data_IF_319025557561
#
_entry.id   IF_319025557561
#
_cell.length_a   1.000
_cell.length_b   1.000
_cell.length_c   1.000
_cell.angle_alpha   90.00
_cell.angle_beta   90.00
_cell.angle_gamma   90.00
#
_symmetry.space_group_name_H-M   'P 1'
#
loop_
_entity.id
_entity.type
_entity.pdbx_description
1 polymer ?
#
# COMPACT_ATOMS: atom_id res chain seq x y z
N UNK A 1 21.66 1.95 49.40
CA UNK A 1 21.27 1.20 49.07
C UNK A 1 19.61 1.65 48.69
N UNK A 2 18.55 2.40 49.76
CA UNK A 2 17.07 2.27 49.37
C UNK A 2 16.79 3.09 48.59
N UNK A 3 18.01 4.22 48.37
CA UNK A 3 17.31 5.14 47.28
C UNK A 3 18.23 4.59 45.90
N UNK A 4 18.73 3.38 45.33
CA UNK A 4 19.13 2.62 44.40
C UNK A 4 18.23 1.98 44.55
N UNK A 5 17.71 1.34 45.04
CA UNK A 5 16.63 0.14 44.63
C UNK A 5 15.44 1.54 44.39
N UNK A 6 15.23 2.44 44.71
CA UNK A 6 14.20 3.03 44.58
C UNK A 6 14.31 4.09 42.96
N UNK A 7 15.66 3.66 42.57
CA UNK A 7 15.82 3.93 41.43
C UNK A 7 16.02 3.02 40.43
N UNK A 8 16.14 2.12 40.91
CA UNK A 8 16.05 0.89 39.74
C UNK A 8 14.33 0.51 40.03
N UNK A 9 13.30 0.79 40.73
CA UNK A 9 12.19 0.38 40.35
C UNK A 9 10.87 1.10 39.38
N UNK A 10 12.28 2.84 39.42
CA UNK A 10 11.31 3.85 38.94
C UNK A 10 11.70 4.14 36.95
N UNK A 11 13.14 2.80 37.01
CA UNK A 11 13.36 2.86 35.57
C UNK A 11 13.14 1.09 35.32
N UNK A 12 12.36 0.66 35.99
CA UNK A 12 11.65 -0.71 35.46
C UNK A 12 9.92 -0.69 35.35
N UNK A 13 9.60 0.96 35.64
CA UNK A 13 8.27 1.36 35.58
C UNK A 13 8.38 2.27 34.74
N UNK A 14 9.17 2.49 33.73
CA UNK A 14 9.11 3.42 32.24
C UNK A 14 8.53 2.52 31.56
N UNK A 15 7.32 1.96 31.23
CA UNK A 15 6.57 1.28 30.05
C UNK A 15 6.17 2.83 29.60
N UNK A 16 6.96 2.76 28.05
CA UNK A 16 6.29 3.83 27.58
C UNK A 16 5.32 3.33 26.62
N UNK A 17 3.89 3.85 26.27
CA UNK A 17 3.15 3.20 25.63
C UNK A 17 3.01 4.18 24.23
N UNK A 18 3.51 3.37 23.04
CA UNK A 18 3.00 4.07 21.97
C UNK A 18 1.83 3.70 21.43
N UNK A 19 1.63 4.87 21.03
CA UNK A 19 -0.38 4.67 20.23
C UNK A 19 -0.26 5.10 19.05
N UNK A 20 -0.70 4.53 17.93
CA UNK A 20 -1.00 4.93 16.40
C UNK A 20 -2.17 5.24 16.67
N UNK A 21 -2.04 6.39 15.41
CA UNK A 21 -3.25 7.18 14.92
C UNK A 21 -3.52 6.51 13.86
N UNK A 22 -4.81 5.58 14.07
CA UNK A 22 -5.41 5.26 13.02
C UNK A 22 -6.54 6.02 11.91
N UNK A 23 -6.02 6.33 10.54
CA UNK A 23 -6.93 6.76 9.93
C UNK A 23 -7.81 5.88 9.63
N UNK A 24 -9.46 6.18 9.57
CA UNK A 24 -10.41 5.75 8.57
C UNK A 24 -10.85 6.40 7.71
N UNK A 25 -10.99 5.16 7.01
CA UNK A 25 -11.29 5.96 5.34
C UNK A 25 -12.03 4.66 4.63
N UNK A 26 -13.48 5.16 3.80
CA UNK A 26 -14.48 4.36 3.36
C UNK A 26 -13.67 3.16 2.69
N UNK A 27 -13.90 2.08 2.44
CA UNK A 27 -13.12 0.82 1.44
C UNK A 27 -14.28 1.17 0.21
N UNK A 28 -13.58 0.10 -0.51
CA UNK A 28 -14.30 0.25 -2.19
C UNK A 28 -15.49 0.19 -1.70
N UNK A 29 -15.78 -0.84 -1.32
CA UNK A 29 -17.63 -1.73 -0.99
C UNK A 29 -18.38 -0.51 -0.07
N UNK A 30 -17.98 0.26 0.33
CA UNK A 30 -18.49 1.15 0.64
C UNK A 30 -18.76 2.13 0.22
N UNK A 31 -17.54 2.63 -1.19
CA UNK A 31 -17.78 3.77 -1.65
C UNK A 31 -18.77 3.11 -3.00
N UNK A 32 -18.34 2.31 -3.05
CA UNK A 32 -19.54 1.57 -4.92
C UNK A 32 -20.64 1.56 -4.16
N UNK A 33 -21.23 1.23 -3.12
CA UNK A 33 -22.35 1.10 -2.40
C UNK A 33 -23.32 2.14 -2.28
N UNK A 34 -22.52 3.52 -2.02
CA UNK A 34 -22.74 4.72 -1.52
C UNK A 34 -23.30 5.28 -3.13
N UNK A 35 -22.55 4.70 -4.08
CA UNK A 35 -22.93 5.05 -5.56
C UNK A 35 -23.86 4.36 -6.36
N UNK A 36 -24.22 3.23 -5.79
CA UNK A 36 -25.41 2.09 -6.21
C UNK A 36 -24.75 1.58 -7.11
N UNK A 37 -23.40 1.25 -7.25
CA UNK A 37 -22.48 0.43 -8.23
C UNK A 37 -21.97 -0.85 -7.44
N UNK A 38 -21.89 -1.28 -6.69
CA UNK A 38 -21.94 -2.46 -5.77
C UNK A 38 -21.71 -3.71 -6.34
N UNK A 39 -23.26 -3.51 -6.80
CA UNK A 39 -23.90 -5.50 -7.15
C UNK A 39 -23.13 -5.55 -8.31
N UNK A 40 -22.67 -4.33 -9.79
CA UNK A 40 -21.91 -4.63 -10.84
C UNK A 40 -21.09 -4.86 -10.82
N UNK A 41 -20.08 -4.60 -9.75
CA UNK A 41 -18.98 -4.84 -9.32
C UNK A 41 -18.64 -6.27 -8.88
N UNK A 42 -19.62 -6.37 -7.81
CA UNK A 42 -19.69 -8.01 -7.36
C UNK A 42 -19.76 -8.90 -8.40
N UNK A 43 -20.29 -8.82 -8.86
CA UNK A 43 -21.28 -10.00 -10.49
C UNK A 43 -19.56 -9.55 -11.28
N UNK A 44 -19.10 -8.99 -11.85
CA UNK A 44 -17.89 -8.99 -12.70
C UNK A 44 -16.77 -9.69 -11.84
N UNK A 45 -16.25 -9.12 -10.52
CA UNK A 45 -15.08 -10.45 -9.63
C UNK A 45 -15.84 -11.29 -9.65
N UNK A 46 -16.55 -11.84 -8.98
CA UNK A 46 -17.05 -13.24 -9.33
C UNK A 46 -17.00 -14.07 -10.58
N UNK A 47 -17.28 -13.60 -11.42
CA UNK A 47 -17.05 -14.79 -12.73
C UNK A 47 -15.51 -14.50 -13.63
N UNK A 48 -14.91 -12.97 -12.66
CA UNK A 48 -13.23 -13.49 -13.25
C UNK A 48 -13.09 -14.30 -11.70
N UNK A 49 -13.19 -14.61 -10.90
CA UNK A 49 -12.60 -15.58 -9.97
C UNK A 49 -12.90 -17.15 -10.59
N UNK A 50 -14.72 -17.01 -10.94
CA UNK A 50 -14.77 -18.25 -11.22
C UNK A 50 -14.10 -19.21 -12.55
N UNK A 51 -13.18 -18.01 -13.84
CA UNK A 51 -12.19 -18.54 -14.87
C UNK A 51 -10.94 -18.95 -14.24
N UNK A 52 -10.55 -18.26 -12.85
CA UNK A 52 -9.44 -18.48 -12.09
C UNK A 52 -9.30 -19.55 -11.59
N UNK A 53 -10.51 -20.63 -11.05
CA UNK A 53 -10.24 -21.73 -10.29
C UNK A 53 -9.71 -23.03 -11.14
N UNK A 54 -9.69 -22.86 -12.19
CA UNK A 54 -8.58 -24.19 -13.32
C UNK A 54 -7.18 -23.57 -13.02
N UNK A 55 -6.48 -22.61 -12.28
CA UNK A 55 -5.12 -22.59 -12.07
C UNK A 55 -4.39 -22.14 -10.91
N UNK A 56 -5.44 -22.27 -9.64
CA UNK A 56 -5.21 -22.14 -8.16
C UNK A 56 -4.60 -23.17 -7.77
N UNK A 57 -4.59 -24.45 -8.21
CA UNK A 57 -4.71 -25.51 -7.21
C UNK A 57 -2.65 -25.88 -6.77
N UNK A 58 -2.04 -24.69 -7.66
CA UNK A 58 -0.38 -24.61 -7.19
C UNK A 58 0.29 -23.49 -6.45
N UNK A 59 -0.42 -22.78 -5.91
CA UNK A 59 -0.01 -21.92 -4.85
C UNK A 59 -0.02 -21.87 -3.20
N UNK A 60 0.53 -21.68 -2.64
CA UNK A 60 0.83 -22.33 -1.14
C UNK A 60 0.17 -21.52 0.05
N UNK A 61 -0.38 -20.38 -0.18
CA UNK A 61 -1.67 -19.36 0.61
C UNK A 61 -2.14 -18.70 -0.06
N UNK A 62 -3.57 -18.51 -0.04
CA UNK A 62 -4.19 -17.65 -0.84
C UNK A 62 -4.70 -16.48 0.35
N UNK A 63 -3.91 -15.65 0.02
CA UNK A 63 -3.53 -13.77 1.14
C UNK A 63 -4.64 -13.32 0.80
N UNK A 64 -5.22 -13.17 1.47
CA UNK A 64 -6.50 -12.29 1.72
C UNK A 64 -6.66 -10.98 0.50
N UNK A 65 -7.81 -10.76 0.19
CA UNK A 65 -8.18 -9.15 -0.55
C UNK A 65 -8.13 -8.19 0.18
N UNK A 66 -7.76 -6.98 -0.21
CA UNK A 66 -7.98 -5.83 0.58
C UNK A 66 -9.01 -4.96 0.43
N UNK A 67 -10.29 -5.29 -0.67
CA UNK A 67 -11.22 -4.70 -0.98
C UNK A 67 -11.96 -4.12 -0.16
N UNK A 68 -11.80 -4.29 1.24
CA UNK A 68 -12.48 -4.02 2.24
C UNK A 68 -11.99 -3.41 3.23
N UNK A 69 -10.83 -3.03 2.95
CA UNK A 69 -9.84 -2.54 4.47
C UNK A 69 -10.15 -0.98 4.63
N UNK A 70 -10.19 -0.74 5.84
CA UNK A 70 -10.52 1.21 5.94
C UNK A 70 -9.71 1.90 6.96
N UNK A 71 -8.62 1.27 7.36
CA UNK A 71 -7.87 1.18 8.49
C UNK A 71 -6.55 1.53 7.77
N UNK A 72 -5.84 2.76 7.99
CA UNK A 72 -4.61 3.26 7.80
C UNK A 72 -3.29 3.90 8.69
N UNK A 73 -2.48 3.73 8.39
CA UNK A 73 -0.79 4.66 9.32
C UNK A 73 -0.60 5.12 8.31
N UNK A 74 0.13 6.59 8.50
CA UNK A 74 1.21 6.65 8.46
C UNK A 74 2.64 6.82 8.88
N UNK A 75 3.72 6.16 7.95
CA UNK A 75 5.16 6.20 8.05
C UNK A 75 6.33 7.13 7.51
N UNK A 76 7.01 7.34 7.86
CA UNK A 76 7.97 7.54 7.05
C UNK A 76 8.95 6.04 7.12
N UNK A 77 10.06 6.82 5.37
CA UNK A 77 11.04 5.87 5.29
C UNK A 77 12.82 6.61 5.32
N UNK A 78 13.57 6.15 5.99
CA UNK A 78 14.80 6.73 5.18
C UNK A 78 14.92 8.10 5.59
N UNK A 79 16.26 8.47 5.15
CA UNK A 79 17.11 9.92 5.85
C UNK A 79 17.71 10.29 4.49
N UNK A 80 17.10 11.25 4.43
CA UNK A 80 15.87 12.13 4.37
C UNK A 80 14.28 11.09 4.59
N UNK A 81 13.42 11.64 5.45
CA UNK A 81 12.11 11.14 5.48
C UNK A 81 11.30 11.14 4.50
N UNK A 82 10.66 10.11 3.67
CA UNK A 82 9.78 9.54 2.89
C UNK A 82 8.49 9.20 3.07
N UNK A 83 7.03 9.98 3.31
CA UNK A 83 6.03 9.37 3.97
C UNK A 83 5.49 8.33 3.13
N UNK A 84 5.07 7.73 3.86
CA UNK A 84 4.14 6.86 2.93
C UNK A 84 2.12 6.47 3.97
N UNK A 85 1.55 6.14 3.12
CA UNK A 85 0.22 5.49 3.79
C UNK A 85 -0.33 3.84 3.59
N UNK A 86 -0.24 3.26 4.83
CA UNK A 86 0.16 1.54 4.76
C UNK A 86 -1.31 1.71 5.28
N UNK A 87 -1.93 0.19 4.54
CA UNK A 87 -2.84 -1.02 5.48
C UNK A 87 -1.97 -1.49 6.75
N UNK A 88 -3.07 -1.50 7.99
CA UNK A 88 -2.49 -2.31 8.89
C UNK A 88 -3.06 -3.93 8.20
N UNK A 89 -2.21 -4.61 7.88
CA UNK A 89 -2.26 -5.93 7.79
C UNK A 89 -2.59 -6.77 8.89
N UNK A 90 -2.97 -7.18 9.96
CA UNK A 90 -2.67 -8.46 10.67
C UNK A 90 -2.02 -9.95 10.15
N UNK A 91 -2.83 -9.95 8.98
CA UNK A 91 -2.38 -11.49 8.44
C UNK A 91 -1.08 -11.57 7.73
N UNK A 92 -0.42 -10.55 7.49
CA UNK A 92 0.81 -10.83 7.23
C UNK A 92 2.66 -10.19 8.05
N UNK A 93 3.18 -10.55 7.93
CA UNK A 93 4.26 -9.93 8.43
C UNK A 93 5.66 -9.34 7.55
N UNK A 94 4.55 -8.57 6.43
CA UNK A 94 5.87 -7.94 5.51
C UNK A 94 5.29 -6.40 5.39
N UNK A 95 6.26 -5.21 5.28
CA UNK A 95 6.12 -4.22 5.20
C UNK A 95 6.22 -3.85 3.97
N UNK A 96 5.50 -3.55 2.49
CA UNK A 96 5.85 -3.35 1.16
C UNK A 96 5.66 -2.12 1.02
N UNK A 97 6.43 -1.14 -0.09
CA UNK A 97 6.13 0.08 -0.93
C UNK A 97 6.73 -0.04 -2.01
N UNK A 98 5.88 0.91 -2.98
CA UNK A 98 6.25 1.26 -4.11
C UNK A 98 7.37 1.62 -3.99
N UNK A 99 8.39 1.26 -5.29
CA UNK A 99 9.47 1.69 -6.11
C UNK A 99 9.47 3.00 -6.97
N UNK A 100 10.36 3.61 -6.62
CA UNK A 100 10.50 4.90 -8.17
C UNK A 100 10.69 4.45 -9.38
N UNK A 101 11.51 2.93 -9.18
CA UNK A 101 11.32 2.14 -10.57
C UNK A 101 9.97 1.07 -11.04
N UNK A 102 9.35 1.34 -9.79
CA UNK A 102 8.34 0.15 -10.54
C UNK A 102 6.93 0.98 -11.78
N UNK A 103 7.57 2.38 -11.93
CA UNK A 103 6.98 3.17 -12.62
C UNK A 103 7.34 2.70 -14.09
N UNK A 104 8.43 1.83 -14.32
CA UNK A 104 9.09 1.87 -15.74
C UNK A 104 9.67 3.12 -16.49
N UNK A 105 10.12 4.11 -15.23
CA UNK A 105 10.33 5.07 -15.76
C UNK A 105 9.62 6.43 -16.16
N UNK A 106 8.25 6.18 -16.39
CA UNK A 106 7.14 7.03 -16.83
C UNK A 106 6.95 7.91 -15.44
N UNK A 107 6.84 8.97 -15.74
CA UNK A 107 6.60 10.06 -14.66
C UNK A 107 5.41 10.91 -14.99
N UNK A 108 4.72 10.40 -15.30
CA UNK A 108 3.19 11.31 -16.15
C UNK A 108 2.26 10.67 -15.84
N UNK A 109 1.47 9.48 -15.70
CA UNK A 109 0.65 9.01 -15.68
C UNK A 109 -0.37 8.63 -14.23
N UNK A 110 -1.17 9.61 -14.11
CA UNK A 110 -2.07 9.29 -12.89
C UNK A 110 -3.56 8.47 -13.32
N UNK A 111 -2.74 7.62 -12.65
CA UNK A 111 -3.45 6.19 -12.36
C UNK A 111 -5.19 6.43 -12.07
N UNK A 112 -6.09 5.28 -12.84
CA UNK A 112 -7.15 5.50 -12.74
C UNK A 112 -7.92 5.65 -11.26
N UNK A 113 -7.38 5.00 -10.27
CA UNK A 113 -7.81 5.11 -8.83
C UNK A 113 -7.76 7.06 -8.47
N UNK A 114 -6.79 7.56 -8.71
CA UNK A 114 -6.02 9.07 -8.38
C UNK A 114 -7.51 9.73 -8.80
N UNK A 115 -7.91 9.16 -10.21
CA UNK A 115 -8.60 10.66 -10.82
C UNK A 115 -10.05 9.95 -10.44
N UNK A 116 -10.42 9.04 -10.01
CA UNK A 116 -11.59 8.41 -9.26
C UNK A 116 -12.17 8.74 -7.76
N UNK A 117 -11.33 8.93 -7.00
CA UNK A 117 -10.96 9.10 -6.00
C UNK A 117 -10.61 10.98 -5.03
N UNK A 118 -12.04 10.98 -4.34
CA UNK A 118 -12.10 12.38 -3.78
C UNK A 118 -10.42 13.06 -3.37
N UNK A 119 -10.68 14.30 -3.62
CA UNK A 119 -9.42 15.13 -3.75
C UNK A 119 -8.71 15.13 -2.93
N UNK A 120 -9.49 15.37 -1.17
CA UNK A 120 -8.53 15.22 0.41
C UNK A 120 -8.16 13.07 0.58
N UNK A 121 -8.87 11.96 0.18
CA UNK A 121 -8.42 11.18 -0.41
C UNK A 121 -6.92 10.74 -1.15
N UNK A 122 -7.41 11.39 -2.09
CA UNK A 122 -6.36 11.59 -3.00
C UNK A 122 -4.96 11.52 -2.61
N UNK A 123 -4.80 12.80 -1.90
CA UNK A 123 -3.41 13.40 -1.56
C UNK A 123 -2.53 12.73 -0.58
N UNK A 124 -3.59 11.68 -0.01
CA UNK A 124 -3.86 10.60 0.87
C UNK A 124 -2.55 9.59 0.34
N UNK A 125 -3.18 8.93 -0.61
CA UNK A 125 -2.90 7.41 -1.35
C UNK A 125 -1.67 8.09 -2.77
N UNK A 126 -2.06 9.31 -3.49
CA UNK A 126 -1.06 9.38 -4.82
C UNK A 126 -0.30 10.91 -4.63
N UNK A 127 -0.36 10.80 -5.56
CA UNK A 127 0.83 12.28 -5.71
C UNK A 127 0.24 13.15 -5.76
N UNK A 128 1.14 14.36 -5.39
CA UNK A 128 -0.23 15.32 -5.04
C UNK A 128 -0.49 15.89 -6.89
N UNK A 129 0.60 15.92 -7.67
CA UNK A 129 0.01 15.78 -8.80
C UNK A 129 -1.39 15.09 -9.92
N UNK A 130 -1.45 14.05 -9.50
CA UNK A 130 -2.46 13.20 -9.44
C UNK A 130 -3.80 13.70 -9.35
N UNK A 131 -3.76 15.00 -7.96
CA UNK A 131 -5.32 14.89 -7.45
C UNK A 131 -5.90 16.14 -8.27
N UNK A 132 -7.22 15.85 -8.73
CA UNK A 132 -8.14 17.15 -9.32
C UNK A 132 -9.27 17.15 -8.56
N UNK A 133 -9.85 18.67 -8.22
CA UNK A 133 -10.85 18.97 -7.78
C UNK A 133 -11.86 18.36 -8.95
N UNK A 134 -11.40 18.21 -10.15
CA UNK A 134 -12.60 17.72 -11.12
C UNK A 134 -12.71 16.06 -11.28
N UNK A 135 -13.68 15.27 -11.18
CA UNK A 135 -13.85 13.76 -11.60
C UNK A 135 -14.03 13.71 -13.41
N UNK A 136 -12.48 12.94 -13.31
CA UNK A 136 -12.43 12.18 -14.98
C UNK A 136 -12.88 11.04 -15.30
N UNK A 137 -14.31 11.32 -16.10
CA UNK A 137 -14.15 9.98 -16.68
C UNK A 137 -13.89 8.85 -17.58
N UNK A 138 -12.54 9.51 -17.74
CA UNK A 138 -12.03 8.42 -18.88
C UNK A 138 -11.03 7.64 -18.01
N UNK A 139 -10.97 6.61 -17.91
CA UNK A 139 -9.88 5.32 -17.14
C UNK A 139 -9.28 4.91 -17.81
N UNK A 140 -7.75 4.98 -18.69
CA UNK A 140 -6.76 4.63 -19.03
C UNK A 140 -6.09 3.76 -17.96
N UNK A 141 -6.36 2.28 -18.18
CA UNK A 141 -5.57 1.47 -17.36
C UNK A 141 -3.55 1.78 -17.17
N UNK A 142 -3.61 2.46 -15.90
CA UNK A 142 -1.97 2.52 -15.80
C UNK A 142 -1.07 2.07 -14.45
N UNK A 143 -0.53 1.27 -14.39
CA UNK A 143 0.48 0.78 -13.65
C UNK A 143 0.23 1.64 -12.15
N UNK A 144 0.12 0.41 -11.40
CA UNK A 144 -1.07 0.75 -10.31
C UNK A 144 0.26 1.97 -8.87
N UNK A 145 1.58 1.52 -9.37
CA UNK A 145 2.19 2.53 -9.05
C UNK A 145 2.78 3.95 -9.69
N UNK A 146 2.38 4.14 -10.82
CA UNK A 146 2.92 5.62 -11.42
C UNK A 146 1.91 6.61 -10.50
N UNK A 147 0.60 6.01 -9.93
CA UNK A 147 -0.28 7.16 -8.87
C UNK A 147 -0.06 7.14 -7.63
N UNK A 148 1.03 6.64 -7.04
CA UNK A 148 1.22 6.32 -5.50
C UNK A 148 2.18 7.09 -5.42
N UNK A 149 2.59 7.60 -4.11
CA UNK A 149 4.08 7.48 -3.19
C UNK A 149 4.95 6.34 -3.42
N UNK A 150 6.00 6.77 -4.14
CA UNK A 150 7.14 5.59 -3.93
C UNK A 150 8.72 5.91 -3.46
N UNK A 151 9.03 5.24 -2.86
CA UNK A 151 10.00 5.13 -2.15
C UNK A 151 11.46 4.87 -3.05
N UNK A 152 12.44 6.23 -2.76
CA UNK A 152 13.18 6.59 -3.19
C UNK A 152 15.01 6.44 -2.62
N UNK A 153 15.06 5.01 -3.01
CA UNK A 153 16.47 4.52 -2.47
C UNK A 153 17.89 5.50 -2.39
N UNK A 154 17.53 5.80 -3.73
CA UNK A 154 19.12 6.99 -3.86
C UNK A 154 18.76 7.97 -3.11
N UNK A 155 17.61 8.36 -2.36
CA UNK A 155 17.39 9.75 -1.38
C UNK A 155 17.84 9.49 -0.43
N UNK A 156 17.46 8.39 -0.08
CA UNK A 156 17.91 7.39 1.91
C UNK A 156 19.31 7.17 1.58
N UNK A 157 20.13 8.07 2.56
CA UNK A 157 21.82 7.42 3.25
C UNK A 157 21.20 6.34 4.08
N UNK A 158 20.20 6.13 4.63
CA UNK A 158 20.16 5.15 5.62
C UNK A 158 19.64 3.68 5.05
N UNK A 159 19.51 3.56 3.64
CA UNK A 159 19.01 2.54 2.86
C UNK A 159 19.86 1.66 2.64
N UNK A 160 19.98 0.45 3.21
CA UNK A 160 20.75 -0.99 2.75
C UNK A 160 19.92 -1.75 2.13
N UNK A 161 20.56 -2.44 1.09
CA UNK A 161 20.11 -3.75 0.24
C UNK A 161 21.40 -5.18 -0.04
N UNK A 162 21.06 -5.66 0.31
CA UNK A 162 21.77 -7.28 -0.30
C UNK A 162 21.62 -7.92 -1.26
N UNK A 163 20.44 -7.27 -2.19
CA UNK A 163 20.12 -7.56 -3.69
C UNK A 163 19.18 -8.83 -3.78
N UNK A 164 18.60 -9.04 -2.63
CA UNK A 164 17.97 -10.53 -2.49
C UNK A 164 15.90 -9.29 -3.03
N UNK A 165 15.34 -10.70 -3.54
CA UNK A 165 14.28 -10.21 -4.43
C UNK A 165 13.21 -11.34 -4.06
N UNK A 166 11.88 -10.63 -3.92
CA UNK A 166 10.78 -11.41 -3.31
C UNK A 166 9.85 -11.41 -4.68
N UNK A 167 8.74 -12.16 -4.56
CA UNK A 167 7.52 -12.56 -5.28
C UNK A 167 6.53 -12.79 -4.72
N UNK A 168 5.58 -12.10 -4.66
CA UNK A 168 4.52 -12.43 -3.42
C UNK A 168 3.14 -12.67 -4.26
N UNK A 169 2.44 -13.43 -4.58
CA UNK A 169 0.93 -13.89 -5.64
C UNK A 169 0.02 -13.86 -4.48
N UNK A 170 -1.34 -12.54 -4.70
CA UNK A 170 -2.28 -12.41 -4.19
C UNK A 170 -3.17 -13.04 -4.91
N UNK A 171 -4.44 -13.45 -4.37
CA UNK A 171 -5.80 -13.89 -5.31
C UNK A 171 -6.18 -13.29 -6.73
N UNK A 172 -5.73 -11.68 -6.13
CA UNK A 172 -6.02 -10.04 -6.82
C UNK A 172 -5.12 -9.98 -7.73
N UNK A 173 -3.86 -10.42 -8.27
CA UNK A 173 -2.48 -9.78 -8.25
C UNK A 173 -1.47 -10.63 -7.93
N UNK A 174 -0.20 -9.67 -8.49
CA UNK A 174 1.01 -10.20 -8.19
C UNK A 174 1.92 -8.94 -7.61
N UNK A 175 2.89 -8.95 -6.96
CA UNK A 175 3.90 -8.31 -6.12
C UNK A 175 5.36 -8.51 -6.18
N UNK A 176 5.95 -7.69 -7.19
CA UNK A 176 7.68 -8.67 -6.90
C UNK A 176 8.17 -7.46 -6.63
N UNK A 177 9.87 -7.48 -5.96
CA UNK A 177 10.37 -6.97 -5.61
C UNK A 177 11.62 -7.23 -5.15
N UNK A 178 12.74 -5.91 -4.54
CA UNK A 178 13.49 -6.41 -3.50
C UNK A 178 13.53 -6.71 -2.15
N UNK A 179 14.74 -6.87 -1.43
CA UNK A 179 14.46 -6.52 -0.03
C UNK A 179 15.62 -5.23 0.28
N UNK A 180 14.92 -4.42 1.45
CA UNK A 180 16.33 -3.01 1.92
C UNK A 180 15.85 -3.33 3.25
N UNK A 181 16.77 -2.23 3.92
CA UNK A 181 16.62 -1.97 5.19
C UNK A 181 16.81 -0.62 4.80
N UNK A 182 15.91 0.25 5.97
CA UNK A 182 16.14 1.36 6.14
C UNK A 182 15.48 1.93 7.73
N UNK A 183 15.49 3.32 7.96
CA UNK A 183 15.65 3.78 8.97
C UNK A 183 13.77 3.84 8.54
N UNK A 184 12.96 3.36 9.84
CA UNK A 184 11.94 3.20 10.07
C UNK A 184 11.09 4.38 11.12
N UNK A 185 10.29 5.20 11.00
CA UNK A 185 10.24 6.09 11.59
C UNK A 185 8.49 6.27 12.01
N UNK A 186 7.84 5.73 12.46
CA UNK A 186 6.32 5.50 13.01
C UNK A 186 6.13 6.84 13.55
N UNK A 187 5.15 7.80 13.21
CA UNK A 187 4.89 9.18 13.88
C UNK A 187 6.02 10.08 14.56
N UNK A 188 6.95 10.71 13.94
CA UNK A 188 7.81 11.37 14.35
C UNK A 188 8.76 10.88 15.33
N UNK A 189 8.49 9.49 16.20
CA UNK A 189 9.82 8.80 16.50
C UNK A 189 10.43 8.17 16.14
N UNK A 190 12.09 8.76 15.83
CA UNK A 190 13.35 8.51 15.08
C UNK A 190 13.59 7.24 15.60
N UNK A 191 13.16 6.11 15.73
CA UNK A 191 13.55 4.78 16.19
C UNK A 191 13.20 3.88 15.98
N UNK A 192 14.14 2.96 14.95
CA UNK A 192 13.82 1.43 14.43
C UNK A 192 14.68 1.18 12.69
N UNK A 193 15.46 0.49 12.71
CA UNK A 193 15.97 0.10 11.82
C UNK A 193 15.21 -1.30 11.07
N UNK A 194 14.03 -1.10 9.85
CA UNK A 194 13.24 -2.30 9.67
C UNK A 194 13.89 -2.67 8.27
N UNK A 195 13.52 -3.89 8.16
CA UNK A 195 13.48 -4.69 6.57
C UNK A 195 12.23 -4.38 6.08
N UNK A 196 12.43 -3.70 4.80
CA UNK A 196 11.13 -3.25 4.15
C UNK A 196 11.30 -4.01 2.96
N UNK A 197 9.93 -4.04 2.39
CA UNK A 197 9.80 -4.72 0.94
C UNK A 197 9.88 -3.88 0.06
N UNK A 198 10.66 -3.44 -1.49
CA UNK A 198 10.58 -2.66 -1.85
C UNK A 198 9.78 -2.69 -3.28
N UNK A 199 8.84 -2.66 -3.55
CA UNK A 199 7.73 -3.18 -4.52
C UNK A 199 8.09 -2.77 -5.70
N UNK A 200 8.70 -3.53 -6.99
CA UNK A 200 9.25 -3.23 -8.72
C UNK A 200 7.92 -3.41 -9.59
N UNK A 201 7.05 -4.02 -8.72
CA UNK A 201 5.91 -4.20 -9.90
C UNK A 201 4.68 -4.59 -8.91
N UNK A 202 3.68 -3.73 -9.15
CA UNK A 202 2.45 -4.26 -8.88
C UNK A 202 1.41 -5.16 -9.95
N UNK A 203 0.86 -6.16 -10.39
CA UNK A 203 -0.08 -6.21 -11.29
C UNK A 203 -1.02 -6.57 -10.42
N UNK A 204 -2.05 -5.61 -10.81
CA UNK A 204 -3.81 -5.84 -10.27
C UNK A 204 -4.25 -6.55 -11.48
N UNK A 205 -4.56 -7.93 -11.42
CA UNK A 205 -5.56 -8.41 -12.95
C UNK A 205 -6.53 -7.42 -13.57
N UNK A 206 -5.95 -7.29 -14.73
CA UNK A 206 -6.59 -6.43 -15.47
C UNK A 206 -7.75 -6.98 -16.14
N UNK A 207 -8.96 -7.27 -15.38
CA UNK A 207 -10.49 -7.28 -16.07
C UNK A 207 -11.39 -6.35 -16.47
N UNK A 208 -10.65 -5.46 -15.53
CA UNK A 208 -11.42 -4.09 -15.77
C UNK A 208 -12.02 -3.19 -16.51
N UNK A 209 -11.54 -3.81 -18.02
CA UNK A 209 -10.91 -3.56 -19.39
C UNK A 209 -11.18 -3.99 -20.53
N UNK A 210 -11.91 -5.00 -20.74
CA UNK A 210 -12.36 -6.16 -21.82
C UNK A 210 -13.68 -6.00 -22.35
N UNK A 211 -14.75 -5.06 -22.47
CA UNK A 211 -15.54 -5.40 -23.01
C UNK A 211 -16.64 -3.94 -22.91
N UNK A 212 -16.34 -2.91 -23.44
CA UNK A 212 -17.51 -2.44 -24.57
C UNK A 212 -16.97 -1.41 -25.61
N UNK A 213 -16.27 -2.12 -26.20
CA UNK A 213 -16.04 -1.77 -27.44
C UNK A 213 -16.90 -2.70 -28.54
N UNK A 214 -17.92 -2.82 -28.78
CA UNK A 214 -19.17 -2.91 -30.11
C UNK A 214 -20.44 -2.91 -29.90
N UNK A 215 -20.56 -1.30 -29.71
CA UNK A 215 -21.98 -1.03 -30.18
C UNK A 215 -21.82 0.69 -29.99
#
# INVERSE_FOLDING_TARGET
MKAVLLALLVAVVSAEVHQFNIGYRPNLRQRLNAQGKLAEYEKERNELLAKKSLQLASSSSPIIDYEDMAYMVQISLGTPAQNFVLFIDSGSSNLWVPDITCAGGKDATCGSYCKSTPYDACLTFCQEECCTKTLSENLATTDACQSKHRFNSTQSSSYVTNGQKFDMTYNTGEVKGFFGVDTFCPFSLQISRLDIHVALKEKQNSSETKEEREE
#
